data_IF_153384084472
#
_entry.id   IF_153384084472
#
_cell.length_a   1.000
_cell.length_b   1.000
_cell.length_c   1.000
_cell.angle_alpha   90.00
_cell.angle_beta   90.00
_cell.angle_gamma   90.00
#
_symmetry.space_group_name_H-M   'P 1'
#
loop_
_entity.id
_entity.type
_entity.pdbx_description
1 polymer ?
#
# COMPACT_ATOMS: atom_id res chain seq x y z
N UNK A 1 -34.03 -3.56 -24.21
CA UNK A 1 -33.43 -4.62 -24.25
C UNK A 1 -31.81 -4.33 -24.40
N UNK A 2 -31.93 -4.50 -22.72
CA UNK A 2 -30.16 -4.99 -22.68
C UNK A 2 -30.64 -5.58 -20.90
N UNK A 3 -30.06 -6.88 -20.43
CA UNK A 3 -30.43 -6.70 -18.89
C UNK A 3 -29.31 -6.25 -17.99
N UNK A 4 -30.02 -6.07 -16.81
CA UNK A 4 -29.18 -5.42 -15.77
C UNK A 4 -28.13 -6.72 -15.30
N UNK A 5 -27.88 -7.41 -15.81
CA UNK A 5 -27.53 -8.81 -15.19
C UNK A 5 -25.33 -8.82 -15.78
N UNK A 6 -24.77 -8.06 -16.54
CA UNK A 6 -23.85 -8.31 -17.18
C UNK A 6 -22.66 -7.33 -16.41
N UNK A 7 -23.00 -7.25 -15.21
CA UNK A 7 -21.50 -7.12 -14.54
C UNK A 7 -20.78 -8.14 -14.33
N UNK A 8 -19.82 -8.04 -15.05
CA UNK A 8 -18.86 -8.83 -14.64
C UNK A 8 -17.99 -8.67 -13.16
N UNK A 9 -18.33 -9.38 -12.56
CA UNK A 9 -17.49 -8.96 -11.37
C UNK A 9 -15.83 -9.79 -11.25
N UNK A 10 -14.92 -8.79 -11.14
CA UNK A 10 -13.56 -9.22 -10.98
C UNK A 10 -13.81 -11.15 -10.34
N UNK A 11 -13.55 -11.84 -11.43
CA UNK A 11 -13.20 -13.03 -10.46
C UNK A 11 -11.80 -12.85 -9.99
N UNK A 12 -12.06 -13.06 -8.46
CA UNK A 12 -10.79 -13.27 -7.46
C UNK A 12 -10.87 -14.40 -6.88
N UNK A 13 -9.32 -14.78 -6.74
CA UNK A 13 -8.85 -16.01 -6.04
C UNK A 13 -9.61 -16.06 -4.82
N UNK A 14 -9.46 -17.42 -4.30
CA UNK A 14 -9.75 -17.80 -3.20
C UNK A 14 -8.93 -16.63 -1.91
N UNK A 15 -7.50 -16.47 -2.18
CA UNK A 15 -6.53 -15.73 -1.30
C UNK A 15 -7.19 -14.34 -1.64
N UNK A 16 -7.38 -14.05 -2.52
CA UNK A 16 -7.64 -11.85 -3.09
C UNK A 16 -9.15 -11.85 -2.10
N UNK A 17 -9.98 -12.93 -2.38
CA UNK A 17 -11.26 -12.89 -1.65
C UNK A 17 -11.11 -12.86 -0.13
N UNK A 18 -9.98 -14.17 0.55
CA UNK A 18 -9.95 -14.15 2.21
C UNK A 18 -9.07 -12.29 2.36
N UNK A 19 -8.10 -12.15 1.37
CA UNK A 19 -7.30 -11.28 1.54
C UNK A 19 -8.16 -9.76 2.15
N UNK A 20 -9.17 -9.31 0.60
CA UNK A 20 -10.61 -8.56 1.02
C UNK A 20 -11.00 -8.53 2.11
N UNK A 21 -11.39 -9.53 2.52
CA UNK A 21 -12.55 -9.90 3.71
C UNK A 21 -11.78 -9.89 4.97
N UNK A 22 -10.15 -9.90 5.15
CA UNK A 22 -9.45 -9.20 6.27
C UNK A 22 -9.43 -8.30 6.05
N UNK A 23 -9.21 -7.31 5.25
CA UNK A 23 -8.62 -5.98 5.10
C UNK A 23 -10.15 -4.99 5.79
N UNK A 24 -11.03 -5.64 5.26
CA UNK A 24 -12.61 -4.87 5.76
C UNK A 24 -12.04 -4.67 7.05
N UNK A 25 -12.12 -5.67 8.17
CA UNK A 25 -11.66 -6.13 9.23
C UNK A 25 -11.30 -4.66 9.72
N UNK A 26 -10.43 -3.67 9.12
CA UNK A 26 -10.09 -2.51 9.99
C UNK A 26 -10.87 -1.39 8.88
N UNK A 27 -11.55 -0.19 9.84
CA UNK A 27 -12.58 0.07 9.47
C UNK A 27 -11.58 1.30 8.84
N UNK A 28 -10.37 2.03 9.22
CA UNK A 28 -9.82 2.94 8.32
C UNK A 28 -9.63 2.28 6.61
N UNK A 29 -8.87 1.54 6.37
CA UNK A 29 -8.64 0.85 4.85
C UNK A 29 -9.89 1.09 4.23
N UNK A 30 -11.23 0.20 4.98
CA UNK A 30 -12.42 0.84 4.41
C UNK A 30 -12.96 1.82 4.24
N UNK A 31 -12.89 2.41 5.26
CA UNK A 31 -13.27 4.28 4.84
C UNK A 31 -12.37 5.29 3.77
N UNK A 32 -10.97 4.55 3.75
CA UNK A 32 -9.84 5.06 2.14
C UNK A 32 -10.31 4.80 1.22
N UNK A 33 -11.11 3.32 0.94
CA UNK A 33 -11.26 2.75 0.01
C UNK A 33 -12.62 4.04 -0.70
N UNK A 34 -13.19 3.75 0.17
CA UNK A 34 -14.67 4.07 -0.45
C UNK A 34 -14.83 5.63 -0.52
N UNK A 35 -13.73 6.67 0.06
CA UNK A 35 -13.98 7.76 0.05
C UNK A 35 -12.61 8.36 -1.27
N UNK A 36 -11.82 7.61 -1.05
CA UNK A 36 -10.50 7.95 -1.62
C UNK A 36 -11.07 8.52 -3.56
N UNK A 37 -11.64 7.92 -4.46
CA UNK A 37 -11.80 8.33 -5.45
C UNK A 37 -12.32 9.65 -5.50
N UNK A 38 -12.78 10.12 -4.60
CA UNK A 38 -13.29 12.02 -4.21
C UNK A 38 -12.03 12.44 -4.59
N UNK A 39 -10.77 12.08 -4.39
CA UNK A 39 -9.65 13.11 -4.64
C UNK A 39 -9.24 12.95 -6.11
N UNK A 40 -10.03 12.86 -7.21
CA UNK A 40 -9.99 12.86 -8.20
C UNK A 40 -8.71 12.63 -9.65
N UNK A 41 -7.98 11.40 -8.64
CA UNK A 41 -6.63 11.21 -8.78
C UNK A 41 -6.93 9.99 -9.71
N UNK A 42 -5.88 10.11 -11.05
CA UNK A 42 -5.79 9.42 -12.10
C UNK A 42 -5.41 7.99 -11.97
N UNK A 43 -4.51 7.81 -10.67
CA UNK A 43 -4.13 6.62 -10.47
C UNK A 43 -3.82 6.66 -9.41
N UNK A 44 -4.16 5.74 -8.26
CA UNK A 44 -3.55 5.59 -7.05
C UNK A 44 -4.32 4.23 -6.32
N UNK A 45 -3.50 4.02 -5.41
CA UNK A 45 -3.50 2.64 -4.56
C UNK A 45 -3.19 2.79 -2.69
N UNK A 46 -3.99 2.65 -1.99
CA UNK A 46 -3.54 2.04 -0.60
C UNK A 46 -2.48 1.13 -0.39
N UNK A 47 -1.03 1.51 -0.01
CA UNK A 47 -0.54 0.43 -0.05
C UNK A 47 0.17 0.31 1.32
N UNK A 48 1.49 -0.56 0.85
CA UNK A 48 2.56 -0.74 2.43
C UNK A 48 2.31 -1.46 3.81
N UNK A 49 1.90 -0.20 4.82
CA UNK A 49 2.46 -0.67 6.23
C UNK A 49 0.75 -1.41 6.71
N UNK A 50 -0.30 -0.67 6.83
CA UNK A 50 -1.43 -0.79 6.84
C UNK A 50 -1.86 -2.26 6.15
N UNK A 51 -1.45 -2.44 4.73
CA UNK A 51 -2.08 -3.07 4.29
C UNK A 51 -1.94 -4.70 4.95
N UNK A 52 -0.86 -4.92 4.74
CA UNK A 52 0.04 -6.47 5.27
C UNK A 52 -0.27 -6.33 6.60
N UNK A 53 0.00 -4.93 7.42
CA UNK A 53 0.04 -5.34 8.79
C UNK A 53 -1.31 -5.64 9.64
N UNK A 54 -2.51 -5.46 8.39
CA UNK A 54 -3.73 -5.71 8.95
C UNK A 54 -4.08 -7.08 8.98
N UNK A 55 -3.36 -7.51 7.45
CA UNK A 55 -3.79 -9.42 7.75
C UNK A 55 -2.91 -10.09 8.59
N UNK A 56 -1.40 -9.98 9.08
CA UNK A 56 -0.87 -10.53 10.47
C UNK A 56 -1.81 -10.01 11.74
N UNK A 57 -1.98 -8.54 11.81
CA UNK A 57 -3.05 -8.61 12.86
C UNK A 57 -4.26 -9.60 12.97
N UNK A 58 -5.00 -9.92 11.64
CA UNK A 58 -5.86 -10.53 11.79
C UNK A 58 -5.15 -12.66 11.96
N UNK A 59 -4.44 -12.97 11.53
CA UNK A 59 -3.08 -13.88 11.67
C UNK A 59 -2.85 -14.01 13.21
N UNK A 60 -2.58 -13.44 14.29
CA UNK A 60 -2.44 -13.18 15.70
C UNK A 60 -3.89 -12.69 16.51
N UNK A 61 -4.96 -12.58 15.94
CA UNK A 61 -6.06 -12.50 16.33
C UNK A 61 -5.99 -11.20 17.39
N UNK A 62 -5.42 -10.47 17.09
CA UNK A 62 -5.41 -8.87 17.35
C UNK A 62 -6.06 -7.45 16.55
N UNK A 63 -6.72 -6.84 17.56
CA UNK A 63 -7.43 -5.60 16.74
C UNK A 63 -6.51 -5.38 15.28
N UNK A 64 -7.52 -5.08 14.37
CA UNK A 64 -6.94 -4.84 12.48
C UNK A 64 -6.17 -3.68 12.89
N UNK A 65 -6.41 -2.42 13.59
CA UNK A 65 -5.27 -1.51 13.43
C UNK A 65 -4.09 -1.06 13.89
N UNK A 66 -3.24 -2.40 14.93
CA UNK A 66 -2.68 -2.49 16.13
C UNK A 66 -1.36 -2.62 15.40
N UNK A 67 -0.47 -1.86 16.07
CA UNK A 67 0.94 -1.86 15.05
C UNK A 67 1.01 -1.07 13.65
N UNK A 68 0.19 -0.11 13.61
CA UNK A 68 -0.45 0.33 12.16
C UNK A 68 0.22 1.71 12.46
N UNK A 69 0.80 2.28 11.88
CA UNK A 69 1.43 3.73 12.39
C UNK A 69 0.86 4.98 11.20
N UNK A 70 0.77 4.20 10.51
CA UNK A 70 0.25 5.18 8.86
C UNK A 70 -0.51 4.72 7.72
N UNK A 71 -1.36 5.30 6.88
CA UNK A 71 -1.73 4.51 5.88
C UNK A 71 -1.58 5.04 4.48
N UNK A 72 -0.60 4.14 3.84
CA UNK A 72 0.12 5.17 2.58
C UNK A 72 -0.79 5.32 1.62
N UNK A 73 -1.16 6.35 0.94
CA UNK A 73 -1.89 6.69 -0.49
C UNK A 73 -1.05 7.18 -1.47
N UNK A 74 -0.52 5.95 -2.17
CA UNK A 74 -0.08 6.26 -3.63
C UNK A 74 -1.00 7.12 -4.76
N UNK A 75 -0.22 8.29 -4.92
CA UNK A 75 -0.99 8.32 -6.68
C UNK A 75 -0.02 8.68 -7.57
N UNK A 76 0.11 8.60 -8.43
CA UNK A 76 1.03 8.93 -9.86
C UNK A 76 -0.13 9.80 -11.15
N UNK A 77 0.59 11.00 -10.66
CA UNK A 77 0.14 12.70 -11.89
C UNK A 77 1.83 13.11 -12.20
N UNK A 78 1.90 12.62 -13.91
CA UNK A 78 2.96 13.55 -14.16
C UNK A 78 3.12 14.76 -14.76
N UNK A 79 1.60 15.32 -14.81
CA UNK A 79 1.36 16.57 -15.26
C UNK A 79 1.99 17.38 -14.63
N UNK A 80 2.11 17.74 -12.73
CA UNK A 80 2.92 18.62 -12.21
C UNK A 80 3.32 17.91 -11.15
N UNK A 81 5.06 18.03 -10.88
CA UNK A 81 5.82 17.38 -10.28
C UNK A 81 6.18 18.45 -9.26
N UNK A 82 5.38 19.25 -9.08
CA UNK A 82 6.09 20.23 -8.04
C UNK A 82 5.21 20.51 -6.69
N UNK A 83 5.62 20.38 -5.56
CA UNK A 83 5.61 20.32 -4.13
C UNK A 83 3.87 20.88 -4.29
N UNK A 84 4.05 21.87 -4.78
CA UNK A 84 2.54 23.17 -4.66
C UNK A 84 1.64 21.95 -5.11
N UNK A 85 1.92 21.63 -6.16
CA UNK A 85 0.70 20.32 -6.82
C UNK A 85 0.46 19.19 -6.10
N UNK A 86 1.29 18.41 -5.28
CA UNK A 86 1.16 17.26 -4.20
C UNK A 86 0.96 17.81 -3.15
N UNK A 87 1.19 19.21 -2.93
CA UNK A 87 0.65 19.92 -1.00
C UNK A 87 -0.91 19.76 -1.16
N UNK A 88 -1.04 20.52 -2.49
CA UNK A 88 -2.87 20.70 -2.73
C UNK A 88 -3.59 18.95 -2.75
N UNK A 89 -3.31 18.07 -3.09
CA UNK A 89 -3.47 16.50 -3.14
C UNK A 89 -3.97 16.20 -1.52
N UNK A 90 -2.56 16.69 -0.55
CA UNK A 90 -2.51 16.19 1.32
C UNK A 90 -3.46 17.17 1.28
N UNK A 91 -3.32 18.66 1.15
CA UNK A 91 -4.87 19.08 2.13
C UNK A 91 -6.05 18.60 1.59
N UNK A 92 -6.13 18.13 0.65
CA UNK A 92 -7.55 18.17 0.10
C UNK A 92 -7.76 16.44 0.59
N UNK A 93 -6.79 15.44 1.23
CA UNK A 93 -7.13 14.17 1.55
C UNK A 93 -6.84 14.55 2.94
N UNK A 94 -6.18 15.29 3.55
CA UNK A 94 -6.23 15.55 4.98
C UNK A 94 -7.92 15.62 5.40
N UNK A 95 -8.69 16.66 4.55
CA UNK A 95 -10.05 17.00 5.02
C UNK A 95 -10.86 16.15 4.70
N UNK A 96 -10.37 15.05 3.71
CA UNK A 96 -11.66 13.87 3.27
C UNK A 96 -11.33 12.81 4.62
N UNK A 97 -10.23 12.71 5.36
CA UNK A 97 -9.99 11.77 6.05
C UNK A 97 -9.56 12.37 7.68
N UNK A 98 -9.54 13.34 7.99
CA UNK A 98 -9.78 13.89 9.41
C UNK A 98 -10.55 13.38 10.46
N UNK A 99 -11.56 12.67 9.91
CA UNK A 99 -12.38 12.06 11.10
C UNK A 99 -12.00 10.57 11.58
N UNK A 100 -10.62 10.07 10.68
CA UNK A 100 -10.60 8.64 11.16
C UNK A 100 -9.14 8.88 12.57
N UNK A 101 -8.95 9.98 12.47
CA UNK A 101 -7.46 10.35 13.91
C UNK A 101 -6.49 9.31 13.32
N UNK A 102 -6.45 9.12 12.18
CA UNK A 102 -5.01 8.35 11.77
C UNK A 102 -4.36 9.32 10.80
N UNK A 103 -2.85 9.08 10.35
CA UNK A 103 -2.53 9.31 9.37
C UNK A 103 -2.35 8.73 8.07
N UNK A 104 -3.23 9.40 7.46
CA UNK A 104 -3.32 9.02 5.93
C UNK A 104 -2.09 9.95 5.25
N UNK A 105 -0.77 8.99 5.11
CA UNK A 105 0.56 9.74 4.15
C UNK A 105 0.03 9.97 2.74
N UNK A 106 -0.10 10.68 2.08
CA UNK A 106 -0.30 10.80 0.48
C UNK A 106 0.53 10.81 -0.46
N UNK A 107 1.26 10.25 -1.20
CA UNK A 107 2.23 10.55 -1.68
C UNK A 107 2.49 10.21 -3.55
N UNK A 108 2.77 11.62 -4.16
CA UNK A 108 2.60 11.47 -5.63
C UNK A 108 3.91 10.83 -6.10
N UNK A 109 3.98 9.05 -6.41
CA UNK A 109 5.29 8.78 -7.08
C UNK A 109 5.81 9.15 -8.30
N UNK A 110 5.28 9.89 -9.09
CA UNK A 110 5.77 10.44 -10.23
C UNK A 110 7.03 11.63 -10.12
N UNK A 111 6.88 12.09 -8.59
CA UNK A 111 7.84 12.97 -8.13
C UNK A 111 8.92 12.60 -7.13
N UNK A 112 8.71 11.32 -6.89
CA UNK A 112 9.70 10.76 -5.78
C UNK A 112 11.44 10.92 -6.19
N UNK A 113 11.48 10.67 -7.56
CA UNK A 113 13.05 11.05 -7.60
C UNK A 113 13.40 12.21 -8.16
N UNK A 114 12.34 13.25 -7.75
CA UNK A 114 13.21 14.92 -7.35
C UNK A 114 13.92 15.28 -6.06
N UNK A 115 13.16 14.10 -5.06
CA UNK A 115 13.48 14.16 -3.65
C UNK A 115 14.60 13.15 -2.92
N UNK A 116 15.01 12.14 -3.47
CA UNK A 116 15.11 10.74 -3.20
C UNK A 116 16.50 10.08 -2.81
N UNK A 117 17.54 11.41 -3.96
CA UNK A 117 18.46 11.18 -3.76
C UNK A 117 19.23 11.90 -2.65
N UNK A 118 18.41 13.40 -2.30
CA UNK A 118 18.49 14.21 -1.59
C UNK A 118 18.58 13.38 0.19
N UNK A 119 17.73 12.56 0.54
CA UNK A 119 16.79 12.17 1.87
C UNK A 119 17.70 10.66 1.92
N UNK A 120 18.03 9.87 0.99
CA UNK A 120 18.99 8.80 1.17
C UNK A 120 20.06 8.91 0.18
N UNK A 121 20.61 9.65 -0.07
CA UNK A 121 21.71 9.67 -0.65
C UNK A 121 22.23 8.49 -1.98
N UNK A 122 21.23 7.75 -2.64
CA UNK A 122 21.28 7.16 -4.19
C UNK A 122 19.96 7.56 -4.89
N UNK A 123 20.66 7.93 -5.90
CA UNK A 123 20.18 8.04 -7.25
C UNK A 123 18.79 7.42 -7.50
N UNK A 124 17.53 7.58 -7.34
CA UNK A 124 15.95 6.69 -7.99
C UNK A 124 15.99 7.36 -9.31
N UNK A 125 15.41 6.47 -10.43
CA UNK A 125 14.74 6.19 -11.41
C UNK A 125 13.41 6.83 -11.32
N UNK A 126 12.83 8.13 -12.09
CA UNK A 126 11.47 8.16 -12.00
C UNK A 126 10.94 6.51 -12.42
N UNK A 127 9.69 6.72 -11.22
CA UNK A 127 8.70 5.54 -11.21
C UNK A 127 8.23 6.09 -13.06
N UNK A 128 7.19 4.89 -13.49
CA UNK A 128 6.13 4.66 -14.48
C UNK A 128 4.87 4.94 -14.15
N UNK A 129 4.33 4.32 -13.15
CA UNK A 129 2.92 4.30 -12.37
C UNK A 129 3.26 4.14 -10.89
N UNK A 130 2.12 3.88 -10.23
CA UNK A 130 2.34 3.72 -9.00
C UNK A 130 1.91 1.98 -8.66
N UNK A 131 2.05 0.95 -9.37
CA UNK A 131 2.75 -0.30 -9.45
C UNK A 131 3.85 -0.30 -9.33
N UNK A 132 4.85 0.43 -10.20
CA UNK A 132 6.06 0.57 -10.40
C UNK A 132 6.89 0.64 -9.24
N UNK A 133 6.20 2.04 -8.39
CA UNK A 133 6.43 2.68 -7.14
C UNK A 133 6.65 1.65 -5.79
N UNK A 134 5.34 0.34 -6.45
CA UNK A 134 4.88 -0.49 -4.79
C UNK A 134 6.20 -1.78 -5.29
N UNK A 135 6.50 -2.15 -6.45
CA UNK A 135 7.22 -3.05 -6.80
C UNK A 135 8.77 -2.53 -6.45
N UNK A 136 8.59 -1.63 -5.79
CA UNK A 136 10.17 -1.14 -5.36
C UNK A 136 10.51 -1.19 -3.51
N UNK A 137 9.34 -1.46 -3.02
CA UNK A 137 9.15 -1.27 -1.28
C UNK A 137 10.22 -2.21 -0.92
N UNK A 138 11.04 -1.93 0.15
CA UNK A 138 11.88 -2.56 0.73
C UNK A 138 11.74 -4.81 0.51
N UNK A 139 10.69 -4.65 1.10
CA UNK A 139 10.46 -6.38 1.36
C UNK A 139 8.68 -6.76 0.43
N UNK A 140 8.98 -8.01 -0.44
CA UNK A 140 8.01 -8.04 -1.24
C UNK A 140 6.54 -8.85 -0.20
N UNK A 141 5.99 -8.56 0.77
CA UNK A 141 5.52 -8.27 2.33
C UNK A 141 4.73 -7.00 1.76
N UNK A 142 5.50 -5.83 1.43
CA UNK A 142 4.90 -4.53 1.26
C UNK A 142 4.55 -4.38 0.32
N UNK A 143 5.03 -4.94 -1.04
CA UNK A 143 4.67 -4.72 -2.42
C UNK A 143 3.17 -4.85 -2.54
N UNK A 144 2.15 -4.84 -2.01
CA UNK A 144 0.59 -4.71 -2.43
C UNK A 144 -0.23 -3.42 -2.19
N UNK A 145 -0.54 -3.42 -3.11
CA UNK A 145 -1.77 -2.15 -3.56
C UNK A 145 -3.32 -2.86 -3.59
N UNK A 146 -4.22 -1.51 -2.93
CA UNK A 146 -5.66 -1.90 -3.12
C UNK A 146 -6.13 -0.75 -2.92
N UNK A 147 -7.14 -0.53 -4.27
CA UNK A 147 -7.77 0.45 -4.71
C UNK A 147 -9.01 0.24 -4.95
N UNK A 148 -10.32 1.13 -5.41
CA UNK A 148 -11.55 0.80 -6.34
C UNK A 148 -11.00 1.51 -7.45
N UNK A 149 -11.62 0.47 -8.13
CA UNK A 149 -11.87 0.95 -9.95
C UNK A 149 -12.60 1.90 -10.57
N UNK A 150 -12.48 2.51 -11.48
CA UNK A 150 -14.33 3.47 -12.23
C UNK A 150 -15.31 2.65 -11.83
N UNK A 151 -15.75 1.23 -11.68
CA UNK A 151 -16.64 0.32 -11.63
C UNK A 151 -17.12 0.48 -10.40
N UNK A 152 -16.24 0.60 -9.69
CA UNK A 152 -16.27 0.72 -8.05
C UNK A 152 -16.14 -0.69 -7.48
N UNK A 153 -15.38 -1.50 -8.17
CA UNK A 153 -14.81 -3.01 -7.58
C UNK A 153 -13.64 -2.75 -6.98
N UNK A 154 -13.19 -3.85 -6.06
CA UNK A 154 -11.78 -3.45 -5.63
C UNK A 154 -10.84 -4.42 -6.87
N UNK A 155 -9.86 -3.54 -7.16
CA UNK A 155 -8.42 -4.14 -7.89
C UNK A 155 -7.57 -4.17 -6.88
N UNK A 156 -6.81 -5.17 -6.86
CA UNK A 156 -5.25 -5.91 -5.61
C UNK A 156 -4.60 -5.79 -6.41
N UNK A 157 -3.45 -5.61 -6.09
CA UNK A 157 -1.94 -5.51 -6.89
C UNK A 157 -1.19 -6.15 -6.01
N UNK A 158 -1.00 -7.16 -6.15
CA UNK A 158 -0.16 -8.51 -5.38
C UNK A 158 0.83 -9.14 -6.61
N UNK A 159 1.87 -8.51 -6.64
CA UNK A 159 2.79 -9.12 -7.79
C UNK A 159 3.92 -10.00 -7.14
N UNK A 160 3.88 -10.63 -5.95
CA UNK A 160 4.69 -11.69 -5.18
C UNK A 160 3.47 -12.69 -4.75
N UNK A 161 1.89 -12.54 -5.05
CA UNK A 161 1.34 -13.48 -4.30
C UNK A 161 1.17 -13.43 -2.83
N UNK A 162 0.40 -14.25 -2.37
CA UNK A 162 -0.47 -14.17 -1.16
C UNK A 162 0.30 -15.19 0.08
N UNK A 163 1.09 -16.39 -0.73
CA UNK A 163 1.78 -17.15 0.29
C UNK A 163 2.48 -16.65 1.44
N UNK A 164 3.47 -16.01 1.03
CA UNK A 164 4.39 -15.32 2.08
C UNK A 164 3.75 -14.38 3.17
N UNK A 165 2.51 -13.64 2.58
CA UNK A 165 1.65 -12.80 3.93
C UNK A 165 1.19 -13.77 4.69
N UNK A 166 0.79 -14.62 4.24
CA UNK A 166 0.10 -15.70 4.86
C UNK A 166 0.42 -16.36 5.98
N UNK A 167 1.89 -17.02 5.12
CA UNK A 167 2.72 -17.40 6.30
C UNK A 167 3.59 -16.93 7.42
N UNK A 168 3.19 -15.11 7.30
CA UNK A 168 4.25 -14.56 7.94
C UNK A 168 5.35 -14.85 7.58
N UNK A 169 5.51 -14.86 6.47
CA UNK A 169 7.17 -14.56 5.88
C UNK A 169 7.99 -13.27 5.54
N UNK A 170 8.30 -12.56 6.01
CA UNK A 170 9.12 -11.17 5.92
C UNK A 170 10.09 -11.31 4.91
N UNK A 171 10.19 -11.09 3.36
CA UNK A 171 11.55 -11.63 2.75
C UNK A 171 11.73 -9.95 1.88
N UNK A 172 13.20 -10.01 1.73
CA UNK A 172 13.71 -8.66 1.40
C UNK A 172 13.32 -8.39 -0.64
N UNK A 173 13.50 -7.46 -0.32
CA UNK A 173 13.00 -7.39 -2.10
C UNK A 173 14.26 -6.48 -2.76
N UNK A 174 15.45 -7.17 -3.41
CA UNK A 174 17.11 -6.16 -3.33
C UNK A 174 16.67 -5.25 -5.10
N UNK A 175 15.71 -4.84 -5.19
CA UNK A 175 15.68 -3.64 -6.42
C UNK A 175 15.82 -2.56 -6.27
N UNK A 176 15.59 -1.47 -5.44
CA UNK A 176 15.92 -0.38 -4.82
C UNK A 176 16.19 -0.21 -3.34
N UNK A 177 15.49 -1.06 -2.32
CA UNK A 177 15.68 -0.24 -1.28
C UNK A 177 16.88 -1.22 -0.52
N UNK A 178 17.65 -0.13 0.11
CA UNK A 178 19.15 -0.02 0.40
C UNK A 178 18.84 -1.22 1.48
N UNK A 179 19.74 -2.49 1.67
CA UNK A 179 20.22 -3.49 2.84
C UNK A 179 19.22 -2.82 4.13
N UNK A 180 20.11 -1.88 4.46
CA UNK A 180 19.90 -1.37 5.86
C UNK A 180 18.22 -0.83 6.08
N UNK A 181 17.55 -0.20 5.31
CA UNK A 181 16.53 -0.04 5.45
C UNK A 181 15.31 -1.55 5.39
N UNK A 182 15.42 -2.39 4.93
CA UNK A 182 14.81 -4.23 5.16
C UNK A 182 15.54 -4.26 6.64
N UNK A 183 16.72 -3.98 6.78
CA UNK A 183 16.98 -4.67 8.23
C UNK A 183 16.41 -4.20 9.51
N UNK A 184 16.57 -2.71 9.36
CA UNK A 184 15.81 -1.71 10.41
C UNK A 184 14.03 -2.24 10.26
N UNK A 185 13.42 -1.96 9.24
CA UNK A 185 11.76 -2.63 9.28
C UNK A 185 11.92 -3.96 10.17
N UNK A 186 12.62 -4.94 9.35
CA UNK A 186 12.41 -6.34 10.29
C UNK A 186 12.61 -6.60 11.30
N UNK A 187 13.61 -5.80 11.77
CA UNK A 187 14.10 -5.99 13.30
C UNK A 187 12.76 -4.81 14.14
N UNK A 188 12.11 -4.22 13.89
CA UNK A 188 10.66 -3.38 14.41
C UNK A 188 9.80 -4.72 14.00
N UNK A 189 9.34 -4.80 12.94
CA UNK A 189 8.09 -5.88 12.80
C UNK A 189 8.44 -7.20 13.47
N UNK A 190 9.33 -7.53 13.66
CA UNK A 190 9.79 -9.07 14.35
C UNK A 190 9.44 -8.50 16.06
N UNK A 191 9.84 -7.42 16.60
CA UNK A 191 9.49 -7.30 17.58
C UNK A 191 7.69 -7.53 18.30
N UNK A 192 7.29 -6.82 17.04
CA UNK A 192 5.57 -6.32 17.09
C UNK A 192 4.61 -7.86 16.45
N UNK A 193 5.32 -8.68 15.59
CA UNK A 193 4.51 -10.02 15.65
C UNK A 193 5.80 -10.51 15.55
N UNK A 194 5.69 -11.21 16.58
CA UNK A 194 7.01 -12.07 17.53
C UNK A 194 6.76 -13.95 16.75
N UNK A 195 5.41 -14.20 15.97
CA UNK A 195 5.41 -14.95 14.96
C UNK A 195 5.94 -15.19 13.48
N UNK A 196 6.62 -13.82 13.03
CA UNK A 196 7.16 -13.25 11.99
C UNK A 196 8.76 -14.22 11.49
N UNK A 197 8.72 -14.62 10.35
CA UNK A 197 10.07 -15.25 9.96
C UNK A 197 10.37 -14.41 8.84
N UNK A 198 11.67 -14.19 9.28
CA UNK A 198 12.48 -12.91 8.84
C UNK A 198 13.58 -13.73 7.71
N UNK A 199 13.12 -13.50 6.72
CA UNK A 199 14.44 -13.71 5.92
C UNK A 199 15.71 -12.99 5.36
N UNK A 200 16.84 -13.50 5.73
CA UNK A 200 18.17 -12.47 5.52
C UNK A 200 18.33 -11.81 3.90
N UNK A 201 19.28 -10.91 4.25
CA UNK A 201 19.37 -10.02 2.64
C UNK A 201 19.86 -11.17 1.99
N UNK A 202 19.59 -10.86 0.62
CA UNK A 202 20.59 -12.29 -0.22
C UNK A 202 22.17 -11.79 -0.18
N UNK A 203 23.08 -12.94 -0.38
CA UNK A 203 23.98 -12.36 -0.68
C UNK A 203 24.57 -11.68 -2.26
#
# INVERSE_FOLDING_TARGET
>A
MSRPYDRIMPIHSPEEVEFLRILRTNPCITTILDRAPQLGLPEWYLTAGAVFQTVWNHIDGRDPQSGINDYDLFYFDDYDLSYDAEDDVIQRAGALFDDLEVCVEVRNEARVHLWYEDHFGVPSTPFTDCKDAIDHFASTTCCYGIRRNTTGDDEIYAPHGFADLFAMILRPNPVLAPREVYESKAARWQKEWPGLTVVPWPD
#
